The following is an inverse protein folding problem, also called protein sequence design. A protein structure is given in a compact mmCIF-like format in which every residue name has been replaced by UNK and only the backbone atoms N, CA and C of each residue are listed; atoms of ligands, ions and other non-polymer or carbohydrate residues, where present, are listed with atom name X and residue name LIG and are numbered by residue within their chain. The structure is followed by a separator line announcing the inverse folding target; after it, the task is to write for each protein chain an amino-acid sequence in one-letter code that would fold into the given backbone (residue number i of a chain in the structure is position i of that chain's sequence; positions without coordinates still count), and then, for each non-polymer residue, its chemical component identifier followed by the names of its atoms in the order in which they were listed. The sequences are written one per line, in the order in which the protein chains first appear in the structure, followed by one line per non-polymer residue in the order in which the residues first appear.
data_IF_690562729975
#
_entry.id   IF_690562729975
#
_cell.length_a   1.000
_cell.length_b   1.000
_cell.length_c   1.000
_cell.angle_alpha   90.00
_cell.angle_beta   90.00
_cell.angle_gamma   90.00
#
_symmetry.space_group_name_H-M   'P 1'
#
loop_
_entity.id
_entity.type
_entity.pdbx_description
1 polymer ?
#
# COMPACT_ATOMS: atom_id res chain seq x y z
N UNK A 1 -25.36 -12.48 14.87
CA UNK A 1 -23.88 -12.68 14.99
C UNK A 1 -23.97 -12.37 13.22
N UNK A 2 -23.19 -10.87 12.87
CA UNK A 2 -23.17 -10.51 11.41
C UNK A 2 -21.48 -11.03 11.10
N UNK A 3 -21.56 -11.53 10.33
CA UNK A 3 -19.88 -12.09 9.46
C UNK A 3 -19.18 -11.22 8.76
N UNK A 4 -19.84 -10.43 8.64
CA UNK A 4 -18.84 -9.14 7.51
C UNK A 4 -18.21 -7.87 8.55
N UNK A 5 -17.87 -8.01 9.72
CA UNK A 5 -17.36 -6.64 9.99
C UNK A 5 -15.80 -6.72 9.89
N UNK A 6 -15.58 -5.89 8.29
CA UNK A 6 -14.24 -5.32 8.47
C UNK A 6 -14.54 -3.99 9.81
N UNK A 7 -13.69 -4.70 10.82
CA UNK A 7 -13.41 -3.53 11.98
C UNK A 7 -12.00 -2.77 10.66
N UNK A 8 -12.53 -1.95 10.42
CA UNK A 8 -12.03 -0.29 10.57
C UNK A 8 -11.98 0.29 11.32
N UNK A 9 -10.91 0.08 12.44
CA UNK A 9 -10.34 1.11 12.94
C UNK A 9 -10.14 2.34 12.82
N UNK A 10 -11.13 3.00 12.04
CA UNK A 10 -11.03 4.49 12.30
C UNK A 10 -10.64 5.05 13.51
N UNK A 11 -9.44 5.87 13.73
CA UNK A 11 -9.41 6.07 15.82
C UNK A 11 -10.80 6.77 15.47
N UNK A 12 -11.63 6.57 16.62
CA UNK A 12 -12.54 7.67 17.02
C UNK A 12 -11.71 8.74 17.90
N UNK A 13 -10.13 8.82 17.66
CA UNK A 13 -9.87 9.56 18.41
C UNK A 13 -8.20 10.29 17.86
N UNK A 14 -7.37 10.90 18.22
CA UNK A 14 -5.92 11.68 17.64
C UNK A 14 -4.93 10.54 18.08
N UNK A 15 -5.21 9.08 17.46
CA UNK A 15 -4.14 8.57 17.28
C UNK A 15 -3.22 8.54 15.86
N UNK A 16 -2.12 8.57 16.31
CA UNK A 16 -0.82 8.78 15.10
C UNK A 16 -1.18 7.71 13.83
N UNK A 17 -2.04 6.33 14.17
CA UNK A 17 -1.98 5.48 12.93
C UNK A 17 -3.61 4.97 12.90
N UNK A 18 -4.24 4.80 11.77
CA UNK A 18 -5.53 4.06 11.55
C UNK A 18 -4.99 2.48 11.26
N UNK A 19 -5.69 1.63 11.42
CA UNK A 19 -5.37 -0.03 11.06
C UNK A 19 -6.52 -0.45 9.87
N UNK A 20 -6.08 -0.68 9.08
CA UNK A 20 -6.90 -1.25 7.98
C UNK A 20 -6.61 -2.57 8.40
N UNK A 21 -8.13 -3.73 8.38
CA UNK A 21 -7.99 -4.98 8.57
C UNK A 21 -8.95 -5.52 7.93
N UNK A 22 -7.91 -7.25 7.71
CA UNK A 22 -8.56 -7.98 6.56
C UNK A 22 -8.85 -9.31 7.22
N UNK A 23 -9.76 -9.35 7.68
CA UNK A 23 -9.94 -11.05 8.22
C UNK A 23 -9.40 -12.09 6.78
N UNK A 24 -8.93 -13.08 7.46
CA UNK A 24 -8.65 -14.52 7.37
C UNK A 24 -9.58 -14.72 5.97
N UNK A 25 -11.48 -14.88 6.55
CA UNK A 25 -12.09 -15.49 5.47
C UNK A 25 -12.26 -14.12 4.27
N UNK A 26 -11.74 -12.76 4.35
CA UNK A 26 -12.21 -11.87 3.31
C UNK A 26 -10.98 -12.36 2.37
N UNK A 27 -9.55 -12.56 3.26
CA UNK A 27 -8.47 -12.63 2.28
C UNK A 27 -8.82 -13.94 1.01
N UNK A 28 -9.16 -15.33 1.71
CA UNK A 28 -9.80 -16.71 1.30
C UNK A 28 -11.25 -16.37 0.31
N UNK A 29 -11.35 -15.35 0.39
CA UNK A 29 -13.02 -15.16 -0.24
C UNK A 29 -12.28 -13.81 -1.55
N UNK A 30 -11.31 -13.43 -1.12
CA UNK A 30 -10.76 -12.57 -2.45
C UNK A 30 -11.62 -11.30 -1.89
N UNK A 31 -11.86 -10.58 -1.30
CA UNK A 31 -13.25 -9.65 -0.82
C UNK A 31 -12.42 -8.75 0.18
N UNK A 32 -12.49 -7.70 -0.86
CA UNK A 32 -12.07 -5.98 -0.45
C UNK A 32 -13.20 -5.12 -0.16
N UNK A 33 -14.47 -5.47 -0.69
CA UNK A 33 -15.45 -4.70 -0.84
C UNK A 33 -15.68 -4.05 0.38
N UNK A 34 -15.80 -4.23 1.75
CA UNK A 34 -15.86 -3.69 3.02
C UNK A 34 -15.28 -2.61 3.43
N UNK A 35 -13.38 -2.99 2.59
CA UNK A 35 -12.74 -2.00 2.96
C UNK A 35 -13.12 -0.62 2.13
N UNK A 36 -12.93 -1.05 0.73
CA UNK A 36 -13.99 -0.25 -0.79
C UNK A 36 -14.97 0.66 -0.12
N UNK A 37 -16.20 0.35 0.81
CA UNK A 37 -17.21 0.63 0.76
C UNK A 37 -16.95 2.02 1.93
N UNK A 38 -15.63 2.21 2.52
CA UNK A 38 -14.99 3.35 3.15
C UNK A 38 -13.96 4.36 2.75
N UNK A 39 -12.98 3.50 2.12
CA UNK A 39 -11.85 3.80 1.24
C UNK A 39 -12.09 4.26 -0.55
N UNK A 40 -13.29 3.61 -1.19
CA UNK A 40 -13.42 3.72 -2.18
C UNK A 40 -13.31 5.51 -2.70
N UNK A 41 -13.14 5.43 -4.02
CA UNK A 41 -12.93 6.66 -4.87
C UNK A 41 -14.02 7.66 -4.70
N UNK A 42 -15.00 7.18 -4.67
CA UNK A 42 -16.39 8.23 -4.13
C UNK A 42 -15.87 8.48 -2.88
N UNK A 43 -15.66 7.81 -2.45
CA UNK A 43 -15.75 8.09 -0.27
C UNK A 43 -14.57 9.06 -0.20
N UNK A 44 -13.17 9.09 -0.84
CA UNK A 44 -12.29 10.02 -0.84
C UNK A 44 -12.31 11.17 -1.46
N UNK A 45 -13.22 12.11 -1.12
CA UNK A 45 -13.64 13.68 -1.42
C UNK A 45 -12.92 14.41 -0.47
N UNK A 46 -13.68 14.23 1.12
CA UNK A 46 -13.03 14.77 2.21
C UNK A 46 -11.50 15.31 1.94
N UNK A 47 -11.05 16.89 1.91
CA UNK A 47 -9.72 16.75 1.95
C UNK A 47 -9.21 16.87 3.30
N UNK A 48 -10.05 17.03 4.46
CA UNK A 48 -9.57 16.83 6.10
C UNK A 48 -8.72 15.26 6.83
N UNK A 49 -10.33 14.41 5.72
CA UNK A 49 -9.77 13.49 5.84
C UNK A 49 -8.45 12.82 5.26
N UNK A 50 -8.35 12.84 4.12
CA UNK A 50 -7.13 12.78 3.45
C UNK A 50 -5.83 13.22 3.99
N UNK A 51 -5.80 14.18 4.47
CA UNK A 51 -4.64 14.89 5.27
C UNK A 51 -4.45 14.22 6.64
N UNK A 52 -5.59 14.17 7.07
CA UNK A 52 -5.25 13.38 8.45
C UNK A 52 -5.05 11.88 7.95
N UNK A 53 -5.10 11.46 7.09
CA UNK A 53 -4.99 9.76 6.58
C UNK A 53 -3.35 9.41 6.01
N UNK A 54 -2.63 10.56 5.23
CA UNK A 54 -1.51 10.73 4.63
C UNK A 54 -0.39 10.12 5.63
N UNK A 55 0.15 8.87 4.90
CA UNK A 55 0.87 8.10 6.30
C UNK A 55 0.70 7.93 7.31
N UNK A 56 -0.41 7.27 7.49
CA UNK A 56 -1.39 7.00 8.68
C UNK A 56 -2.18 5.44 9.04
N UNK A 57 -1.83 4.97 7.42
CA UNK A 57 -2.54 3.67 7.37
C UNK A 57 -1.54 2.73 7.51
N UNK A 58 -1.81 2.06 8.45
CA UNK A 58 -0.97 0.05 8.91
C UNK A 58 -1.76 -0.69 8.26
N UNK A 59 -1.83 -1.86 7.90
CA UNK A 59 -1.95 -2.85 7.21
C UNK A 59 -2.26 -3.74 8.16
N UNK A 60 -3.01 -4.91 8.38
CA UNK A 60 -3.37 -6.23 8.71
C UNK A 60 -3.69 -7.00 8.18
N UNK A 61 -2.74 -8.35 8.13
CA UNK A 61 -4.00 -9.33 7.59
C UNK A 61 -3.96 -10.89 9.08
N UNK A 62 -5.16 -10.73 9.47
CA UNK A 62 -5.59 -11.56 10.26
C UNK A 62 -5.70 -13.40 9.94
N UNK A 63 -4.96 -13.84 11.29
CA UNK A 63 -5.04 -15.36 10.75
C UNK A 63 -3.19 -15.39 10.22
N UNK A 64 -2.83 -14.64 9.35
CA UNK A 64 -1.30 -14.61 8.68
C UNK A 64 -0.14 -14.02 9.63
N UNK A 65 -0.70 -13.28 10.86
CA UNK A 65 0.41 -12.76 11.63
C UNK A 65 1.96 -13.75 12.00
N UNK A 66 1.00 -15.17 12.40
CA UNK A 66 2.35 -16.21 13.02
C UNK A 66 2.73 -17.09 11.43
N UNK A 67 2.20 -16.85 10.16
CA UNK A 67 2.66 -17.33 9.20
C UNK A 67 4.55 -17.52 9.16
N UNK A 68 5.24 -18.46 9.46
CA UNK A 68 6.53 -18.46 9.06
C UNK A 68 6.96 -17.91 7.97
N UNK A 69 6.57 -18.07 6.85
CA UNK A 69 6.27 -17.67 5.52
C UNK A 69 5.87 -15.92 5.20
N UNK A 70 6.47 -15.60 4.01
CA UNK A 70 6.18 -14.27 4.49
C UNK A 70 4.73 -14.06 3.88
N UNK A 71 3.95 -12.93 3.49
CA UNK A 71 2.66 -12.42 2.91
C UNK A 71 3.19 -12.50 1.28
N UNK A 72 4.23 -12.40 0.49
CA UNK A 72 4.46 -12.33 -0.57
C UNK A 72 5.23 -14.00 -1.22
N UNK A 73 4.60 -14.45 -0.25
CA UNK A 73 4.95 -16.55 -0.15
C UNK A 73 3.84 -17.10 -0.09
N UNK A 74 2.35 -16.55 0.04
CA UNK A 74 1.67 -17.22 0.62
C UNK A 74 0.42 -16.92 -0.51
N UNK A 75 -0.05 -17.94 -1.58
CA UNK A 75 -1.03 -17.60 -2.84
C UNK A 75 -2.23 -16.71 -2.51
N UNK A 76 -2.44 -16.92 -1.61
CA UNK A 76 -4.05 -16.65 -1.35
C UNK A 76 -4.46 -15.22 -1.09
N UNK A 77 -2.93 -14.58 -0.22
CA UNK A 77 -2.74 -13.39 -0.02
C UNK A 77 -2.12 -12.39 -1.16
N UNK A 78 -1.15 -13.02 -2.10
CA UNK A 78 -1.05 -12.62 -3.24
C UNK A 78 -2.13 -12.51 -4.51
N UNK A 79 -2.85 -13.26 -4.43
CA UNK A 79 -3.99 -13.44 -5.26
C UNK A 79 -5.12 -11.85 -4.50
N UNK A 80 -5.69 -11.97 -3.24
CA UNK A 80 -6.45 -10.85 -2.69
C UNK A 80 -5.47 -9.19 -3.06
N UNK A 81 -4.21 -9.48 -2.57
CA UNK A 81 -2.90 -7.99 -2.64
C UNK A 81 -3.48 -7.88 -4.15
N UNK A 82 -3.28 -8.50 -4.94
CA UNK A 82 -3.28 -8.32 -6.62
C UNK A 82 -5.15 -7.42 -6.80
N UNK A 83 -5.99 -8.35 -6.51
CA UNK A 83 -7.13 -7.87 -6.59
C UNK A 83 -7.29 -6.48 -5.74
N UNK A 84 -6.90 -6.81 -4.91
CA UNK A 84 -7.63 -5.46 -3.90
C UNK A 84 -6.33 -3.94 -4.66
N UNK A 85 -5.02 -4.42 -4.85
CA UNK A 85 -4.08 -3.03 -5.86
C UNK A 85 -5.20 -2.70 -6.81
N UNK A 86 -5.95 -4.07 -7.90
CA UNK A 86 -6.44 -3.09 -9.36
C UNK A 86 -7.36 -2.57 -8.54
N UNK A 87 -8.10 -2.76 -7.84
CA UNK A 87 -9.17 -1.90 -6.95
C UNK A 87 -9.28 -0.82 -6.59
N UNK A 88 -8.09 -0.35 -6.03
CA UNK A 88 -7.30 0.68 -5.14
C UNK A 88 -5.99 0.69 -5.25
N UNK A 89 -5.07 1.15 -6.22
CA UNK A 89 -4.06 1.39 -6.36
C UNK A 89 -3.57 2.59 -5.49
N UNK A 90 -3.72 3.05 -4.52
CA UNK A 90 -3.30 4.26 -3.66
C UNK A 90 -2.54 4.19 -2.51
N UNK A 91 -2.16 2.42 -2.11
CA UNK A 91 -1.58 2.55 -0.82
C UNK A 91 -0.28 3.17 -0.61
N UNK A 92 0.53 4.16 -1.29
CA UNK A 92 1.61 4.85 -0.99
C UNK A 92 1.41 6.14 -0.83
N UNK A 93 -0.13 6.28 -0.93
CA UNK A 93 -0.36 8.25 -0.06
C UNK A 93 -0.54 7.99 1.61
N UNK A 94 -1.15 6.41 1.32
CA UNK A 94 -1.97 6.42 2.76
C UNK A 94 -0.41 5.53 3.68
N UNK A 95 -0.10 4.75 3.44
CA UNK A 95 0.31 3.61 4.09
C UNK A 95 1.51 4.57 4.98
N UNK A 96 2.01 3.82 5.98
CA UNK A 96 2.87 4.08 7.05
C UNK A 96 4.62 3.54 6.38
N UNK A 97 4.93 4.20 5.90
CA UNK A 97 6.54 3.74 5.82
C UNK A 97 7.66 3.22 6.68
N UNK A 98 6.59 3.46 7.86
CA UNK A 98 7.94 2.68 8.65
C UNK A 98 7.77 1.14 8.72
N UNK A 99 6.79 0.93 8.58
CA UNK A 99 6.31 -0.52 8.50
C UNK A 99 7.01 -1.03 7.29
N UNK A 100 7.46 -2.60 7.21
CA UNK A 100 8.00 -3.44 6.16
C UNK A 100 6.46 -3.66 5.14
N UNK A 101 5.64 -4.00 5.57
CA UNK A 101 4.43 -4.75 5.11
C UNK A 101 4.12 -3.53 3.97
N UNK A 102 4.23 -2.67 3.74
CA UNK A 102 3.92 -2.07 2.17
C UNK A 102 4.92 -2.67 1.19
N UNK A 103 5.84 -2.60 1.50
CA UNK A 103 7.07 -3.49 0.70
C UNK A 103 6.36 -4.77 0.52
N UNK A 104 6.18 -5.43 0.96
CA UNK A 104 5.87 -7.00 1.09
C UNK A 104 4.72 -6.98 0.36
N UNK A 105 3.48 -6.24 0.77
CA UNK A 105 2.46 -6.13 -0.67
C UNK A 105 2.81 -5.83 -1.86
N UNK A 106 3.73 -4.59 -1.62
CA UNK A 106 4.20 -4.68 -3.27
C UNK A 106 4.76 -5.70 -4.00
N UNK A 107 5.72 -6.20 -3.16
CA UNK A 107 6.25 -8.05 -3.99
C UNK A 107 5.46 -8.99 -4.00
N UNK A 108 4.68 -9.09 -2.96
CA UNK A 108 3.01 -10.11 -3.09
C UNK A 108 2.75 -9.63 -4.98
N UNK A 109 2.52 -8.44 -5.51
CA UNK A 109 1.71 -8.03 -6.43
C UNK A 109 2.99 -8.67 -7.54
N UNK A 110 3.92 -8.51 -7.65
CA UNK A 110 4.96 -8.54 -8.63
C UNK A 110 4.44 -10.27 -9.64
N UNK A 111 4.54 -9.89 -10.56
CA UNK A 111 4.34 -11.15 -11.57
C UNK A 111 5.51 -12.53 -11.54
N UNK A 112 6.68 -12.08 -11.58
CA UNK A 112 8.18 -12.81 -11.23
C UNK A 112 8.93 -12.79 -9.76
N UNK A 113 8.33 -12.72 -8.80
CA UNK A 113 8.89 -12.45 -7.67
C UNK A 113 9.32 -14.23 -7.30
N UNK A 114 11.31 -14.02 -7.03
CA UNK A 114 11.69 -14.96 -6.92
C UNK A 114 12.27 -14.64 -5.51
N UNK A 115 12.24 -15.64 -4.78
CA UNK A 115 12.59 -15.68 -3.65
C UNK A 115 13.43 -17.21 -3.18
N UNK A 116 14.78 -16.50 -2.94
CA UNK A 116 15.88 -17.62 -2.61
C UNK A 116 16.00 -17.50 -0.99
N UNK A 117 15.95 -18.61 -0.68
CA UNK A 117 16.22 -19.25 0.49
C UNK A 117 17.80 -20.14 0.98
N UNK A 118 18.84 -19.12 1.04
CA UNK A 118 20.21 -20.10 1.56
C UNK A 118 19.69 -20.84 2.50
N UNK A 119 19.99 -22.23 2.45
CA UNK A 119 20.08 -23.03 3.25
C UNK A 119 21.55 -22.75 4.29
N UNK A 120 21.39 -22.82 5.52
CA UNK A 120 22.11 -22.23 6.30
C UNK A 120 21.94 -20.16 6.65
N UNK A 121 21.11 -19.69 5.92
CA UNK A 121 20.70 -18.07 6.28
C UNK A 121 19.57 -17.96 6.35
N UNK A 122 19.54 -17.08 7.73
CA UNK A 122 18.22 -16.30 8.24
C UNK A 122 17.80 -15.92 7.05
N UNK A 123 18.27 -14.98 6.26
CA UNK A 123 17.80 -14.17 5.24
C UNK A 123 17.33 -14.88 3.90
N UNK A 124 16.15 -14.71 3.62
CA UNK A 124 15.69 -14.57 2.25
C UNK A 124 16.23 -13.65 1.40
N UNK A 125 16.59 -13.90 -0.03
CA UNK A 125 17.20 -13.16 -0.64
C UNK A 125 15.65 -12.81 -1.67
N UNK A 126 15.32 -11.62 -2.26
CA UNK A 126 14.15 -11.22 -2.51
C UNK A 126 14.86 -10.92 -4.25
N UNK A 127 14.45 -11.29 -5.29
CA UNK A 127 14.37 -10.71 -6.46
C UNK A 127 13.98 -10.77 -7.80
N UNK A 128 13.66 -9.53 -8.26
CA UNK A 128 12.75 -9.56 -9.13
C UNK A 128 13.20 -8.53 -9.90
N UNK A 129 12.32 -8.42 -11.39
CA UNK A 129 13.15 -7.23 -12.61
C UNK A 129 12.47 -6.01 -12.03
N UNK A 130 12.83 -4.78 -12.40
CA UNK A 130 13.08 -3.44 -11.75
C UNK A 130 12.05 -2.84 -12.72
N UNK A 131 11.87 -3.22 -13.81
CA UNK A 131 10.73 -3.18 -14.50
C UNK A 131 9.38 -3.12 -14.10
N UNK A 132 9.19 -4.91 -13.19
CA UNK A 132 7.47 -5.02 -12.82
C UNK A 132 7.40 -4.07 -11.53
N UNK A 133 8.39 -3.56 -10.83
CA UNK A 133 8.12 -3.03 -9.52
C UNK A 133 7.79 -1.24 -10.27
N UNK A 134 8.28 -0.96 -11.60
CA UNK A 134 8.33 0.72 -12.27
C UNK A 134 6.59 0.14 -12.70
N UNK A 135 6.25 -0.67 -13.15
CA UNK A 135 4.88 -1.03 -13.60
C UNK A 135 3.96 -1.04 -12.83
N UNK A 136 3.98 -1.99 -11.29
CA UNK A 136 3.16 -1.99 -10.20
C UNK A 136 3.38 -0.37 -9.83
N UNK A 137 4.63 0.55 -9.85
CA UNK A 137 4.51 1.89 -9.17
C UNK A 137 3.56 2.80 -10.08
N UNK A 138 3.39 2.28 -11.11
CA UNK A 138 2.60 2.97 -12.80
C UNK A 138 1.51 3.79 -12.05
N UNK A 139 0.01 3.05 -11.58
CA UNK A 139 -1.15 3.64 -10.96
C UNK A 139 -0.85 4.31 -9.44
N UNK A 140 0.01 3.49 -8.71
CA UNK A 140 0.46 4.55 -7.54
C UNK A 140 0.54 5.59 -7.87
N UNK A 141 1.59 6.32 -8.92
CA UNK A 141 2.00 7.61 -9.12
C UNK A 141 0.76 8.53 -9.24
N UNK A 142 0.04 7.90 -10.07
CA UNK A 142 -1.39 8.79 -10.74
C UNK A 142 -1.84 9.15 -9.64
N UNK A 143 -2.49 8.21 -8.35
CA UNK A 143 -3.31 7.85 -7.39
C UNK A 143 -2.33 8.64 -6.23
N UNK A 144 -1.01 8.84 -6.13
CA UNK A 144 -0.47 9.65 -5.26
C UNK A 144 -0.61 11.68 -5.62
N UNK A 145 -0.37 11.58 -7.05
CA UNK A 145 -0.69 13.01 -7.46
C UNK A 145 -2.21 13.47 -6.84
N UNK A 146 -3.07 12.57 -7.63
CA UNK A 146 -4.58 12.84 -7.81
C UNK A 146 -5.36 13.50 -5.74
N UNK A 147 -4.59 12.45 -5.20
CA UNK A 147 -4.88 12.10 -4.19
C UNK A 147 -3.93 13.60 -2.81
N UNK A 148 -3.13 13.95 -3.88
CA UNK A 148 -2.30 15.32 -3.12
C UNK A 148 -2.91 16.39 -3.90
N UNK A 149 -3.21 16.47 -4.47
CA UNK A 149 -4.27 17.97 -5.09
C UNK A 149 -5.22 17.72 -4.78
N UNK A 150 -6.18 16.71 -4.08
CA UNK A 150 -7.42 16.48 -3.20
C UNK A 150 -7.55 16.69 -1.57
N UNK A 151 -6.14 16.76 -1.58
CA UNK A 151 -5.59 17.24 -0.30
C UNK A 151 -5.57 18.05 0.23
N UNK A 152 -4.98 18.75 -1.13
CA UNK A 152 -4.34 20.29 -1.21
C UNK A 152 -3.30 20.54 -0.65
N UNK A 153 -2.46 19.01 -0.32
CA UNK A 153 -0.86 18.95 -0.63
C UNK A 153 0.01 20.59 -1.67
N UNK A 154 1.17 20.84 -0.88
CA UNK A 154 1.61 21.82 -1.50
C UNK A 154 2.77 21.31 -2.45
N UNK A 155 3.93 21.53 -3.13
CA UNK A 155 4.47 20.65 -4.10
C UNK A 155 5.29 20.18 -3.71
N UNK A 156 5.68 20.84 -2.19
CA UNK A 156 7.11 20.39 -1.19
C UNK A 156 6.86 19.06 -0.32
N UNK A 157 5.63 19.11 0.64
CA UNK A 157 4.69 17.82 0.36
C UNK A 157 4.93 16.60 0.13
N UNK A 158 3.94 17.66 -0.80
CA UNK A 158 3.56 15.68 -2.21
C UNK A 158 5.14 15.05 -2.72
N UNK A 159 5.62 16.07 -3.30
CA UNK A 159 7.18 15.54 -4.05
C UNK A 159 8.07 15.23 -2.28
N UNK A 160 7.69 14.99 -1.25
CA UNK A 160 8.16 14.48 0.03
C UNK A 160 7.82 13.34 0.02
N UNK A 161 6.28 12.93 -0.25
CA UNK A 161 5.89 11.90 0.07
C UNK A 161 6.39 10.99 -1.07
N UNK A 162 6.55 11.37 -2.23
CA UNK A 162 6.52 10.83 -3.58
C UNK A 162 8.42 10.00 -3.39
N UNK A 163 9.19 10.92 -2.84
CA UNK A 163 10.65 10.60 -2.57
C UNK A 163 10.57 9.87 -1.24
N UNK A 164 9.70 9.43 -0.36
CA UNK A 164 10.19 8.68 0.57
C UNK A 164 9.54 7.34 0.10
N UNK A 165 8.27 7.19 -0.63
CA UNK A 165 8.18 6.01 -1.30
C UNK A 165 9.26 4.87 -2.20
N UNK A 166 9.78 6.05 -2.88
CA UNK A 166 10.85 5.91 -4.14
C UNK A 166 12.01 5.05 -3.07
N UNK A 167 12.51 6.22 -2.23
CA UNK A 167 13.30 5.78 -1.11
C UNK A 167 13.02 4.56 0.06
N UNK A 168 11.87 4.34 0.64
CA UNK A 168 11.44 3.24 0.84
C UNK A 168 11.53 1.93 0.32
N UNK A 169 10.84 2.12 -1.29
CA UNK A 169 11.32 0.68 -1.77
C UNK A 169 12.44 0.39 -2.44
N UNK A 170 13.46 1.27 -1.99
CA UNK A 170 15.15 0.78 -2.41
C UNK A 170 15.38 0.84 -3.77
N UNK A 171 14.81 2.00 -4.74
CA UNK A 171 14.74 2.24 -6.42
C UNK A 171 15.83 3.32 -6.29
N UNK A 172 16.66 3.49 -7.88
CA UNK A 172 17.73 4.32 -7.50
C UNK A 172 17.34 5.59 -7.50
N UNK A 173 18.32 6.53 -6.91
CA UNK A 173 18.00 8.03 -7.18
C UNK A 173 17.86 8.62 -8.64
N UNK A 174 18.47 8.41 -9.79
CA UNK A 174 18.80 8.62 -10.92
C UNK A 174 17.12 8.18 -11.65
N UNK A 175 16.44 7.51 -11.34
CA UNK A 175 14.86 6.69 -12.02
C UNK A 175 14.16 7.49 -11.33
N UNK A 176 13.97 8.04 -10.54
CA UNK A 176 12.97 8.95 -9.70
C UNK A 176 12.31 10.37 -10.84
N UNK A 177 10.97 9.96 -11.07
CA UNK A 177 10.43 10.80 -12.32
C UNK A 177 9.91 12.18 -11.97
N UNK A 178 11.03 13.03 -12.03
CA UNK A 178 10.89 14.23 -11.67
C UNK A 178 9.91 15.24 -12.32
N UNK A 179 9.97 14.85 -13.75
CA UNK A 179 8.95 15.59 -14.51
C UNK A 179 7.19 15.07 -14.54
N UNK A 180 7.20 14.25 -13.74
CA UNK A 180 5.67 13.99 -13.60
C UNK A 180 5.38 14.48 -12.42
N UNK A 181 5.94 15.19 -11.81
CA UNK A 181 5.37 16.06 -10.53
C UNK A 181 4.68 17.48 -11.41
N UNK A 182 3.55 17.75 -10.79
CA UNK A 182 2.77 19.08 -11.65
C UNK A 182 3.87 19.75 -10.89
N UNK A 183 4.70 20.89 -11.71
CA UNK A 183 5.36 22.35 -11.20
C UNK A 183 5.09 22.76 -10.72
N UNK A 184 3.22 23.53 -11.19
CA UNK A 184 2.32 24.30 -10.35
C UNK A 184 0.96 23.30 -9.88
N UNK A 185 0.45 23.25 -9.06
CA UNK A 185 -0.56 22.51 -8.79
C UNK A 185 -1.60 23.78 -8.91
N UNK A 186 -2.49 23.66 -9.36
CA UNK A 186 -3.86 24.75 -9.09
C UNK A 186 -4.27 25.37 -8.35
#
# INVERSE_FOLDING_TARGET
MNPQQLDLLLPAGDGPFVEARFSRRAILHNDCSAFLATFSWAQLTDRHLLQRLQGRLRFRFEGYMDDARGIEQIPELRAFLQNWHRAWPAWFFFADLGEELPRRMTLACLPDLRIVTKAGSPFSQVSYRTADMLEFLRPEWLFLQTLSIKAHLDLAQAAARARAVWTYLGLPPDGFPTHRWPTTLP
#
